data_IF_102734907604
#
_entry.id   IF_102734907604
#
_cell.length_a   1.000
_cell.length_b   1.000
_cell.length_c   1.000
_cell.angle_alpha   90.00
_cell.angle_beta   90.00
_cell.angle_gamma   90.00
#
_symmetry.space_group_name_H-M   'P 1'
#
loop_
_entity.id
_entity.type
_entity.pdbx_description
1 polymer ?
#
# COMPACT_ATOMS: atom_id res chain seq x y z
N UNK A 1 -16.05 -9.23 17.01
CA UNK A 1 -16.75 -10.28 15.82
C UNK A 1 -15.63 -10.11 15.23
N UNK A 2 -14.67 -11.37 14.71
CA UNK A 2 -13.23 -11.37 14.18
C UNK A 2 -13.12 -11.55 13.07
N UNK A 3 -12.61 -10.36 12.41
CA UNK A 3 -12.25 -10.11 11.07
C UNK A 3 -11.16 -10.95 11.00
N UNK A 4 -11.64 -12.21 10.67
CA UNK A 4 -10.64 -13.45 10.08
C UNK A 4 -10.91 -13.35 8.24
N UNK A 5 -11.64 -12.04 7.67
CA UNK A 5 -12.00 -12.66 6.38
C UNK A 5 -10.96 -11.61 5.17
N UNK A 6 -10.09 -11.48 5.88
CA UNK A 6 -9.26 -10.65 4.46
C UNK A 6 -7.78 -11.89 4.23
N UNK A 7 -8.09 -12.86 4.01
CA UNK A 7 -7.31 -14.14 3.53
C UNK A 7 -7.43 -13.76 2.09
N UNK A 8 -6.14 -14.14 1.63
CA UNK A 8 -5.56 -13.32 0.34
C UNK A 8 -6.91 -13.52 -0.83
N UNK A 9 -7.03 -14.85 -0.99
CA UNK A 9 -8.08 -15.44 -1.56
C UNK A 9 -9.00 -15.17 -1.48
N UNK A 10 -9.94 -14.45 -0.48
CA UNK A 10 -11.16 -13.41 -0.19
C UNK A 10 -10.79 -12.24 -1.18
N UNK A 11 -9.97 -11.63 -0.76
CA UNK A 11 -9.24 -10.41 -1.44
C UNK A 11 -9.63 -10.42 -2.72
N UNK A 12 -8.94 -11.79 -3.47
CA UNK A 12 -9.00 -11.49 -4.63
C UNK A 12 -10.44 -12.12 -5.26
N UNK A 13 -10.90 -12.86 -5.09
CA UNK A 13 -12.58 -13.22 -4.98
C UNK A 13 -13.18 -11.62 -5.29
N UNK A 14 -13.40 -11.08 -3.97
CA UNK A 14 -14.44 -9.82 -3.83
C UNK A 14 -13.60 -8.31 -5.23
N UNK A 15 -12.21 -8.53 -5.39
CA UNK A 15 -11.47 -7.83 -6.33
C UNK A 15 -11.95 -8.07 -7.93
N UNK A 16 -12.59 -9.16 -8.04
CA UNK A 16 -12.73 -10.17 -9.39
C UNK A 16 -14.31 -9.91 -9.39
N UNK A 17 -15.01 -9.66 -8.10
CA UNK A 17 -16.52 -9.29 -8.80
C UNK A 17 -16.54 -8.11 -8.34
N UNK A 18 -16.46 -7.31 -7.92
CA UNK A 18 -16.20 -6.16 -7.90
C UNK A 18 -15.76 -5.44 -9.23
N UNK A 19 -15.02 -5.28 -9.80
CA UNK A 19 -14.13 -5.01 -11.18
C UNK A 19 -15.29 -5.73 -11.85
N UNK A 20 -15.92 -7.03 -12.15
CA UNK A 20 -17.03 -7.46 -13.20
C UNK A 20 -18.41 -6.63 -12.52
N UNK A 21 -18.58 -5.91 -11.60
CA UNK A 21 -19.53 -5.20 -11.30
C UNK A 21 -19.35 -3.35 -11.58
N UNK A 22 -17.89 -3.49 -11.85
CA UNK A 22 -17.33 -1.83 -12.03
C UNK A 22 -17.76 -0.79 -10.83
N UNK A 23 -17.80 -1.96 -9.51
CA UNK A 23 -17.76 -1.42 -8.36
C UNK A 23 -16.26 -1.07 -7.20
N UNK A 24 -15.17 -1.10 -8.55
CA UNK A 24 -13.82 -1.04 -7.61
C UNK A 24 -13.68 -0.14 -6.31
N UNK A 25 -14.25 0.66 -6.87
CA UNK A 25 -14.26 2.20 -5.41
C UNK A 25 -14.81 1.59 -4.39
N UNK A 26 -15.89 1.15 -3.78
CA UNK A 26 -16.56 0.16 -2.92
C UNK A 26 -15.93 -0.41 -2.15
N UNK A 27 -15.31 -1.84 -3.23
CA UNK A 27 -14.22 -2.29 -2.05
C UNK A 27 -13.01 -2.04 -1.73
N UNK A 28 -12.40 -0.51 -2.17
CA UNK A 28 -11.58 -0.07 -1.63
C UNK A 28 -12.18 0.53 -0.08
N UNK A 29 -13.39 1.01 -0.47
CA UNK A 29 -13.97 1.82 0.82
C UNK A 29 -14.35 0.87 2.25
N UNK A 30 -14.37 -0.58 1.90
CA UNK A 30 -14.84 -1.75 2.57
C UNK A 30 -13.40 -2.28 3.06
N UNK A 31 -12.26 -2.51 2.35
CA UNK A 31 -11.01 -2.25 2.58
C UNK A 31 -10.19 -1.65 3.99
N UNK A 32 -10.84 -0.26 3.32
CA UNK A 32 -10.19 0.62 4.62
C UNK A 32 -10.78 0.64 5.72
N UNK A 33 -12.09 0.70 5.61
CA UNK A 33 -13.09 0.51 6.87
C UNK A 33 -12.58 -1.17 7.94
N UNK A 34 -12.07 -1.72 7.25
CA UNK A 34 -11.53 -2.56 7.48
C UNK A 34 -9.95 -2.50 8.63
N UNK A 35 -8.73 -2.04 7.51
CA UNK A 35 -7.86 -1.28 8.06
C UNK A 35 -7.48 -0.91 9.01
N UNK A 36 -8.93 0.20 9.21
CA UNK A 36 -8.65 0.79 10.37
C UNK A 36 -9.37 0.21 11.38
N UNK A 37 -10.28 -0.60 11.39
CA UNK A 37 -10.78 -1.37 12.73
C UNK A 37 -9.54 -2.22 13.35
N UNK A 38 -8.91 -2.49 12.66
CA UNK A 38 -7.87 -3.81 12.81
C UNK A 38 -7.00 -3.92 13.57
N UNK A 39 -6.48 -4.12 14.53
CA UNK A 39 -5.31 -3.87 15.75
C UNK A 39 -4.26 -5.28 15.02
N UNK A 40 -3.23 -4.81 15.56
CA UNK A 40 -1.95 -5.99 15.58
C UNK A 40 -1.55 -6.38 14.33
N UNK A 41 -1.01 -7.80 14.57
CA UNK A 41 -1.03 -8.36 13.13
C UNK A 41 -1.97 -8.58 11.98
N UNK A 42 -3.48 -8.32 12.12
CA UNK A 42 -4.45 -8.47 11.59
C UNK A 42 -4.86 -6.98 11.07
N UNK A 43 -4.40 -6.61 11.75
CA UNK A 43 -4.16 -4.46 11.22
C UNK A 43 -3.55 -4.35 9.81
N UNK A 44 -1.72 -5.65 10.11
CA UNK A 44 -1.02 -5.38 8.99
C UNK A 44 -1.44 -5.71 8.02
N UNK A 45 -2.24 -7.32 8.11
CA UNK A 45 -2.89 -8.21 7.08
C UNK A 45 -3.55 -6.99 6.38
N UNK A 46 -4.74 -6.35 6.89
CA UNK A 46 -5.55 -5.76 6.57
C UNK A 46 -4.88 -4.44 5.31
N UNK A 47 -4.05 -3.67 6.10
CA UNK A 47 -3.36 -2.99 5.69
C UNK A 47 -2.51 -3.28 4.51
N UNK A 48 -1.95 -4.25 3.89
CA UNK A 48 -1.29 -5.36 3.57
C UNK A 48 -2.66 -5.54 2.36
N UNK A 49 -3.60 -5.86 2.72
CA UNK A 49 -4.42 -6.16 2.07
C UNK A 49 -5.30 -4.91 0.94
N UNK A 50 -5.18 -3.31 1.73
CA UNK A 50 -5.37 -2.91 1.20
C UNK A 50 -4.57 -2.24 0.17
N UNK A 51 -3.76 -2.23 0.27
CA UNK A 51 -2.36 -1.83 -0.76
C UNK A 51 -1.90 -2.45 -1.69
N UNK A 52 -2.83 -3.96 -1.40
CA UNK A 52 -2.81 -4.98 -2.87
C UNK A 52 -4.12 -4.59 -3.78
N UNK A 53 -5.08 -4.05 -3.09
CA UNK A 53 -6.32 -3.49 -3.90
C UNK A 53 -5.86 -2.14 -4.56
N UNK A 54 -5.41 -0.61 -3.64
CA UNK A 54 -5.44 0.34 -4.27
C UNK A 54 -4.50 -0.04 -5.40
N UNK A 55 -3.17 -0.90 -5.66
CA UNK A 55 -2.51 -1.39 -6.63
C UNK A 55 -3.58 -1.44 -8.48
N UNK A 56 -4.50 -2.27 -7.94
CA UNK A 56 -5.51 -2.84 -9.28
C UNK A 56 -6.07 -1.72 -9.30
N UNK A 57 -6.57 -0.97 -8.13
CA UNK A 57 -7.25 0.06 -8.72
C UNK A 57 -6.88 1.49 -9.30
N UNK A 58 -5.08 1.36 -9.33
CA UNK A 58 -4.25 2.32 -9.97
C UNK A 58 -4.48 3.63 -8.90
N UNK A 59 -4.88 3.35 -7.80
CA UNK A 59 -4.88 4.65 -6.55
C UNK A 59 -3.65 4.63 -5.97
N UNK A 60 -2.70 5.37 -6.54
CA UNK A 60 -1.26 4.85 -6.47
C UNK A 60 -0.83 6.06 -4.70
N UNK A 61 -1.55 7.28 -4.91
CA UNK A 61 -1.06 8.19 -3.88
C UNK A 61 -1.78 7.62 -2.52
N UNK A 62 -2.57 6.49 -2.83
CA UNK A 62 -3.29 5.98 -1.38
C UNK A 62 -2.43 4.74 -0.85
N UNK A 63 -1.97 4.25 -2.26
CA UNK A 63 -0.85 2.93 -1.85
C UNK A 63 0.22 3.35 -1.16
N UNK A 64 0.59 5.08 -1.77
CA UNK A 64 1.64 5.24 -0.53
C UNK A 64 1.67 6.10 0.91
N UNK A 65 -0.06 6.20 0.82
CA UNK A 65 -0.42 6.16 2.25
C UNK A 65 0.19 5.10 3.21
N UNK A 66 -0.70 4.19 2.64
CA UNK A 66 -0.60 2.54 3.11
C UNK A 66 0.54 1.79 3.64
N UNK A 67 1.27 2.18 2.63
CA UNK A 67 2.88 1.74 2.63
C UNK A 67 3.48 2.37 3.56
N UNK A 68 3.70 4.07 4.26
CA UNK A 68 4.15 4.59 5.45
C UNK A 68 3.55 4.16 6.61
N UNK A 69 2.13 3.48 6.42
CA UNK A 69 1.39 3.85 7.37
C UNK A 69 2.03 1.99 8.34
N UNK A 70 2.29 1.43 7.35
CA UNK A 70 2.69 -0.23 7.50
C UNK A 70 4.38 0.05 7.78
N UNK A 71 4.61 0.84 7.71
CA UNK A 71 6.11 1.48 7.94
C UNK A 71 5.94 1.97 8.80
N UNK A 72 5.44 3.15 9.26
CA UNK A 72 5.13 3.36 11.01
C UNK A 72 4.65 2.23 12.32
N UNK A 73 4.02 1.22 11.55
CA UNK A 73 3.46 0.06 12.19
C UNK A 73 4.50 -0.95 13.01
N UNK A 74 5.27 -1.28 12.05
CA UNK A 74 6.16 -2.08 11.61
C UNK A 74 7.49 -2.42 11.86
N UNK A 75 8.06 -1.11 11.58
CA UNK A 75 9.57 -0.72 11.12
C UNK A 75 10.16 -1.39 9.57
N UNK A 76 9.53 -2.29 9.37
CA UNK A 76 10.22 -3.01 8.38
C UNK A 76 10.30 -1.97 6.82
N UNK A 77 11.62 -1.79 6.66
CA UNK A 77 11.60 -1.15 5.49
C UNK A 77 11.39 -1.49 4.08
N UNK A 78 11.11 -2.44 4.18
CA UNK A 78 10.43 -3.17 2.97
C UNK A 78 8.98 -2.43 2.30
N UNK A 79 8.23 -2.09 3.55
CA UNK A 79 7.18 -0.94 3.07
C UNK A 79 7.78 0.89 2.63
N UNK A 80 8.85 1.39 3.07
CA UNK A 80 9.52 2.41 2.53
C UNK A 80 9.51 2.15 1.11
N UNK A 81 9.86 0.94 0.75
CA UNK A 81 10.10 0.85 -0.92
C UNK A 81 8.67 0.79 -1.64
N UNK A 82 7.57 0.50 -0.92
CA UNK A 82 6.20 -0.07 -1.35
C UNK A 82 5.72 1.31 -1.79
N UNK A 83 6.00 2.36 -0.49
CA UNK A 83 6.20 3.79 -0.77
C UNK A 83 6.75 4.50 -1.67
N UNK A 84 7.95 4.10 -2.41
CA UNK A 84 8.78 4.41 -2.81
C UNK A 84 7.88 4.06 -4.67
N UNK A 85 7.84 2.89 -4.72
CA UNK A 85 7.22 2.85 -5.61
C UNK A 85 6.17 3.30 -6.46
N UNK A 86 5.18 3.00 -4.81
CA UNK A 86 3.77 4.39 -5.15
C UNK A 86 3.96 5.42 -5.68
N UNK A 87 4.85 6.48 -4.98
CA UNK A 87 5.63 7.53 -5.52
C UNK A 87 5.99 7.66 -7.24
N UNK A 88 6.51 6.24 -7.25
CA UNK A 88 6.96 6.17 -8.79
C UNK A 88 5.99 6.46 -9.56
N UNK A 89 5.38 5.29 -9.37
CA UNK A 89 3.96 5.46 -10.49
C UNK A 89 2.83 6.36 -10.54
N UNK A 90 2.79 7.49 -9.46
CA UNK A 90 2.23 8.70 -9.47
C UNK A 90 2.67 9.09 -10.40
N UNK A 91 4.63 9.61 -10.42
CA UNK A 91 4.99 10.25 -11.47
C UNK A 91 4.54 10.41 -12.67
N UNK A 92 4.60 9.14 -13.02
CA UNK A 92 4.55 8.35 -14.38
C UNK A 92 3.17 8.22 -15.01
N UNK A 93 2.25 8.26 -14.00
CA UNK A 93 0.75 8.42 -14.34
C UNK A 93 0.37 9.89 -14.18
N UNK A 94 0.66 10.73 -13.89
CA UNK A 94 0.53 12.36 -13.82
C UNK A 94 1.12 13.41 -13.69
N UNK A 95 2.01 13.26 -14.62
CA UNK A 95 3.57 13.57 -14.90
C UNK A 95 4.05 14.69 -13.51
N UNK A 96 3.99 14.03 -12.06
CA UNK A 96 4.26 15.20 -10.97
C UNK A 96 5.37 14.38 -11.19
N UNK A 97 6.78 15.00 -12.01
CA UNK A 97 8.18 14.60 -11.74
C UNK A 97 8.58 15.07 -10.39
N UNK A 98 8.05 16.19 -10.09
CA UNK A 98 8.82 17.12 -9.12
C UNK A 98 8.81 16.17 -7.52
N UNK A 99 8.01 15.10 -7.53
CA UNK A 99 7.73 14.18 -6.42
C UNK A 99 9.07 12.58 -6.16
N UNK A 100 9.88 12.77 -7.72
CA UNK A 100 10.92 12.13 -7.78
C UNK A 100 12.39 12.26 -6.17
N UNK A 101 12.36 13.66 -6.65
CA UNK A 101 13.46 13.87 -5.72
C UNK A 101 13.18 13.40 -3.86
N UNK A 102 11.93 13.06 -3.69
CA UNK A 102 11.06 12.71 -2.39
C UNK A 102 11.27 11.00 -2.17
N UNK A 103 11.37 10.83 -3.70
CA UNK A 103 11.55 9.27 -3.53
C UNK A 103 12.80 8.88 -4.06
N UNK A 104 13.50 9.54 -4.44
CA UNK A 104 15.22 8.98 -3.83
C UNK A 104 15.91 9.06 -2.52
N UNK A 105 15.40 10.70 -1.94
CA UNK A 105 15.33 10.89 -0.55
C UNK A 105 14.95 9.84 -0.07
N UNK A 106 13.94 9.05 0.24
CA UNK A 106 13.40 7.97 0.91
C UNK A 106 14.65 6.66 1.00
N UNK A 107 14.88 6.79 -0.31
CA UNK A 107 15.82 5.44 -1.08
C UNK A 107 17.21 5.57 -0.32
N UNK A 108 17.73 6.98 -0.24
CA UNK A 108 19.27 7.21 0.41
C UNK A 108 19.59 6.58 2.09
N UNK A 109 18.23 7.73 2.35
CA UNK A 109 17.94 7.07 3.80
C UNK A 109 17.53 5.93 4.27
N UNK A 110 16.78 5.00 3.93
CA UNK A 110 17.00 3.63 4.08
C UNK A 110 17.99 2.98 3.80
N UNK A 111 18.70 3.22 2.73
CA UNK A 111 19.98 2.57 2.43
C UNK A 111 20.90 2.78 4.02
N UNK A 112 21.03 4.02 4.26
CA UNK A 112 22.06 4.70 5.04
C UNK A 112 21.79 3.84 6.36
N UNK A 113 20.24 3.83 7.31
CA UNK A 113 20.07 3.01 8.15
C UNK A 113 20.18 1.60 7.79
N UNK A 114 19.95 1.13 6.95
CA UNK A 114 20.22 -0.56 6.60
C UNK A 114 21.57 -0.93 6.59
N UNK A 115 22.97 -0.44 6.18
CA UNK A 115 24.03 -0.50 5.98
C UNK A 115 23.69 -0.92 4.58
N UNK A 116 23.56 -0.87 3.78
CA UNK A 116 23.40 -1.46 2.48
C UNK A 116 24.42 -0.43 1.90
N UNK A 117 25.25 -0.70 1.22
CA UNK A 117 26.46 -0.28 0.52
C UNK A 117 25.44 0.25 -0.74
N UNK A 118 26.08 1.48 -1.34
CA UNK A 118 25.59 1.84 -2.40
C UNK A 118 26.08 1.13 -3.52
N UNK A 119 25.29 0.85 -4.47
CA UNK A 119 25.25 0.08 -6.03
C UNK A 119 26.21 0.86 -6.87
#
# INVERSE_FOLDING_TARGET
KSVALLDESVVNTLTIVFKAARKLGELQGVLEDIAASAQGSEGIRAHRSLFNACARTFSFLKMQQVAMKLYKRTGDHKYVFWAVTSIYLQCASTSQLHMLPLAETMCRKTQKEKGLASL
#
